data_IF_870998941222
#
_entry.id   IF_870998941222
#
_cell.length_a   1.000
_cell.length_b   1.000
_cell.length_c   1.000
_cell.angle_alpha   90.00
_cell.angle_beta   90.00
_cell.angle_gamma   90.00
#
_symmetry.space_group_name_H-M   'P 1'
#
loop_
_entity.id
_entity.type
_entity.pdbx_description
1 polymer ?
#
# COMPACT_ATOMS: atom_id res chain seq x y z
N UNK A 1 -3.10 -3.92 -17.89
CA UNK A 1 -3.70 -3.20 -17.78
C UNK A 1 -3.47 -1.55 -18.08
N UNK A 2 -4.32 -0.72 -18.89
CA UNK A 2 -3.94 0.69 -19.48
C UNK A 2 -3.73 1.55 -18.80
N UNK A 3 -3.16 2.39 -18.45
CA UNK A 3 -3.20 3.38 -16.87
C UNK A 3 -2.70 5.02 -17.61
N UNK A 4 -3.35 5.78 -17.11
CA UNK A 4 -2.44 6.79 -17.20
C UNK A 4 -0.92 7.02 -16.58
N UNK A 5 -0.32 7.92 -16.68
CA UNK A 5 0.78 8.19 -16.27
C UNK A 5 0.48 9.62 -15.27
N UNK A 6 0.76 9.67 -13.97
CA UNK A 6 0.20 10.84 -13.09
C UNK A 6 0.35 12.28 -13.33
N UNK A 7 1.60 12.35 -14.16
CA UNK A 7 2.04 14.00 -14.74
C UNK A 7 2.04 14.20 -15.68
N UNK A 8 2.41 13.26 -16.57
CA UNK A 8 1.99 13.56 -18.12
C UNK A 8 1.03 13.03 -18.89
N UNK A 9 0.85 13.64 -20.27
CA UNK A 9 -0.10 12.97 -20.95
C UNK A 9 -0.27 11.80 -21.72
N UNK A 10 0.69 11.05 -20.69
CA UNK A 10 1.24 9.48 -21.26
C UNK A 10 -0.21 8.67 -20.52
N UNK A 11 0.20 7.63 -21.55
CA UNK A 11 -0.12 6.65 -20.98
C UNK A 11 0.75 5.26 -20.90
N UNK A 12 0.52 4.29 -20.11
CA UNK A 12 1.60 2.91 -19.98
C UNK A 12 0.44 1.91 -19.80
N UNK A 13 1.52 0.78 -20.59
CA UNK A 13 1.14 -0.45 -20.08
C UNK A 13 2.40 -1.36 -19.83
N UNK A 14 2.01 -2.93 -19.46
CA UNK A 14 2.83 -3.66 -19.60
C UNK A 14 3.02 -4.64 -20.68
N UNK A 15 4.25 -5.24 -21.04
CA UNK A 15 4.54 -6.08 -22.28
C UNK A 15 5.44 -7.05 -22.19
N UNK A 16 5.06 -8.54 -22.51
CA UNK A 16 6.43 -9.15 -22.43
C UNK A 16 7.66 -9.07 -23.22
N UNK A 17 8.61 -8.62 -23.53
CA UNK A 17 9.65 -8.56 -24.18
C UNK A 17 10.61 -9.49 -24.06
N UNK A 18 11.97 -9.59 -24.95
CA UNK A 18 13.18 -10.59 -25.27
C UNK A 18 13.40 -10.93 -23.95
N UNK A 19 13.98 -9.64 -22.90
CA UNK A 19 14.61 -9.68 -21.74
C UNK A 19 13.56 -9.84 -20.62
N UNK A 20 12.51 -9.47 -20.98
CA UNK A 20 10.99 -9.93 -19.63
C UNK A 20 9.99 -8.99 -19.76
N UNK A 21 9.59 -8.54 -18.98
CA UNK A 21 8.48 -8.18 -19.15
C UNK A 21 8.97 -6.31 -18.76
N UNK A 22 8.10 -5.81 -20.01
CA UNK A 22 8.78 -4.50 -20.49
C UNK A 22 7.81 -3.07 -19.48
N UNK A 23 8.21 -2.17 -19.17
CA UNK A 23 7.30 -1.27 -19.29
C UNK A 23 7.46 0.01 -20.16
N UNK A 24 6.19 0.12 -20.89
CA UNK A 24 6.01 0.85 -22.09
C UNK A 24 5.20 2.50 -21.63
N UNK A 25 5.69 3.52 -22.36
CA UNK A 25 4.85 4.27 -22.07
C UNK A 25 4.41 4.86 -23.52
N UNK A 26 3.26 5.41 -24.20
CA UNK A 26 2.80 5.84 -24.91
C UNK A 26 2.03 7.22 -25.48
N UNK A 27 2.83 7.91 -26.45
CA UNK A 27 2.03 9.05 -26.73
C UNK A 27 0.39 8.84 -27.33
N UNK A 28 -0.76 9.57 -26.43
CA UNK A 28 -1.86 9.28 -27.15
C UNK A 28 -2.16 10.54 -28.53
N UNK A 29 -1.76 11.11 -28.97
CA UNK A 29 -1.61 12.04 -29.95
C UNK A 29 -1.08 11.43 -31.48
N UNK A 30 0.58 11.13 -30.50
CA UNK A 30 1.24 10.83 -32.26
C UNK A 30 1.67 9.15 -32.26
N UNK A 31 0.87 8.05 -30.71
CA UNK A 31 1.08 7.10 -31.18
C UNK A 31 2.06 6.58 -30.88
N UNK A 32 3.35 7.55 -30.43
CA UNK A 32 4.65 7.03 -30.29
C UNK A 32 5.12 5.80 -29.12
N UNK A 33 5.39 4.91 -28.89
CA UNK A 33 6.08 3.76 -27.91
C UNK A 33 7.54 4.15 -27.36
N UNK A 34 7.47 4.63 -26.08
CA UNK A 34 9.23 4.35 -25.63
C UNK A 34 8.76 3.49 -24.47
N UNK A 35 10.16 2.37 -24.37
CA UNK A 35 10.32 1.51 -23.49
C UNK A 35 10.80 2.11 -22.47
N UNK A 36 10.29 2.60 -21.47
CA UNK A 36 10.68 3.26 -20.02
C UNK A 36 11.66 2.10 -19.14
N UNK A 37 11.58 0.86 -19.34
CA UNK A 37 12.05 -0.19 -18.24
C UNK A 37 12.03 -1.20 -19.28
N UNK A 38 12.68 -1.92 -19.85
CA UNK A 38 13.09 -3.41 -20.51
C UNK A 38 13.19 -4.63 -19.81
N UNK A 39 13.71 -4.60 -18.59
CA UNK A 39 13.28 -5.82 -17.44
C UNK A 39 12.67 -5.11 -16.39
N UNK A 40 11.77 -5.11 -16.23
CA UNK A 40 10.66 -4.56 -15.25
C UNK A 40 10.50 -5.86 -14.23
N UNK A 41 11.01 -5.66 -12.98
CA UNK A 41 10.45 -6.47 -12.27
C UNK A 41 9.45 -7.29 -11.73
N UNK A 42 8.95 -8.57 -11.52
CA UNK A 42 7.66 -8.98 -11.10
C UNK A 42 6.87 -8.20 -10.24
N UNK A 43 5.81 -8.72 -10.16
CA UNK A 43 4.98 -7.57 -8.97
C UNK A 43 3.84 -7.12 -9.25
N UNK A 44 3.32 -6.54 -8.25
CA UNK A 44 2.46 -5.26 -8.53
C UNK A 44 2.80 -4.30 -8.56
N UNK A 45 2.58 -2.72 -8.80
CA UNK A 45 3.05 -1.49 -8.70
C UNK A 45 2.41 -0.44 -9.26
N UNK A 46 2.42 0.63 -8.46
CA UNK A 46 1.98 2.30 -8.48
C UNK A 46 3.11 3.21 -9.32
N UNK A 47 2.70 3.76 -10.45
CA UNK A 47 3.84 5.08 -10.68
C UNK A 47 3.55 5.85 -9.74
N UNK A 48 4.64 6.66 -8.98
CA UNK A 48 4.85 8.18 -8.41
C UNK A 48 4.42 9.24 -8.62
N UNK A 49 3.72 10.32 -8.03
CA UNK A 49 3.21 10.84 -8.95
C UNK A 49 4.06 12.13 -9.54
N UNK A 50 5.90 11.42 -9.06
CA UNK A 50 7.01 12.19 -10.25
C UNK A 50 7.30 11.94 -10.96
N UNK A 51 6.69 10.17 -11.45
CA UNK A 51 7.06 9.40 -12.41
C UNK A 51 8.12 9.29 -12.72
N UNK A 52 9.29 9.19 -11.89
CA UNK A 52 11.00 8.65 -11.45
C UNK A 52 11.03 7.89 -10.79
N UNK A 53 9.89 7.17 -9.96
CA UNK A 53 10.03 6.15 -9.40
C UNK A 53 8.48 4.95 -9.43
N UNK A 54 8.75 3.98 -8.92
CA UNK A 54 7.77 2.99 -8.97
C UNK A 54 7.27 1.97 -7.13
N UNK A 55 6.18 2.46 -6.76
CA UNK A 55 5.72 1.84 -5.43
C UNK A 55 5.71 0.38 -5.38
N UNK A 56 6.41 -0.55 -5.44
CA UNK A 56 6.06 -2.21 -5.66
C UNK A 56 5.47 -2.63 -4.30
N UNK A 57 4.51 -3.57 -4.46
CA UNK A 57 4.01 -4.01 -3.47
C UNK A 57 4.61 -5.58 -3.50
N UNK A 58 5.40 -6.39 -2.82
CA UNK A 58 5.84 -7.66 -3.30
C UNK A 58 5.47 -8.44 -1.91
N UNK A 59 5.49 -10.12 -2.31
CA UNK A 59 5.37 -11.01 -1.03
C UNK A 59 6.88 -11.73 -1.08
N UNK A 60 7.29 -11.63 -0.18
CA UNK A 60 8.25 -12.65 0.73
C UNK A 60 7.85 -13.98 1.45
N UNK A 61 8.27 -15.04 0.42
CA UNK A 61 7.71 -16.21 0.69
C UNK A 61 7.91 -17.02 1.98
N UNK A 62 7.19 -16.81 3.25
CA UNK A 62 7.65 -18.00 4.17
C UNK A 62 8.35 -19.18 4.20
N UNK A 63 8.31 -19.63 5.31
CA UNK A 63 9.36 -20.83 5.37
C UNK A 63 8.35 -21.68 4.57
N UNK A 64 8.56 -23.00 3.69
CA UNK A 64 8.10 -23.90 3.23
C UNK A 64 7.60 -24.85 4.23
N UNK A 65 6.74 -25.50 4.39
CA UNK A 65 6.81 -26.74 5.38
C UNK A 65 7.39 -28.23 4.93
N UNK A 66 8.04 -28.98 5.28
CA UNK A 66 7.43 -30.24 5.37
C UNK A 66 6.50 -31.17 5.26
N UNK A 67 6.35 -31.91 3.69
CA UNK A 67 5.06 -32.57 3.64
C UNK A 67 4.08 -32.89 4.52
N UNK A 68 4.84 -33.62 5.72
CA UNK A 68 3.90 -34.40 6.51
C UNK A 68 3.88 -33.92 7.57
N UNK A 69 4.86 -32.97 8.11
CA UNK A 69 4.72 -32.63 9.62
C UNK A 69 4.98 -30.76 9.32
N UNK A 70 3.81 -29.90 10.03
CA UNK A 70 4.13 -28.74 10.18
C UNK A 70 4.03 -28.18 11.45
N UNK A 71 5.08 -27.03 11.99
CA UNK A 71 4.99 -26.87 13.11
C UNK A 71 3.94 -25.66 13.49
N UNK A 72 2.93 -25.47 14.46
CA UNK A 72 2.23 -24.38 14.68
C UNK A 72 2.84 -23.39 15.58
N UNK A 73 3.54 -22.31 15.17
CA UNK A 73 4.06 -21.36 15.68
C UNK A 73 2.98 -20.46 16.53
N UNK A 74 2.26 -20.01 15.70
CA UNK A 74 0.95 -19.12 15.86
C UNK A 74 -0.12 -19.91 15.52
N UNK A 75 -1.17 -19.02 16.46
CA UNK A 75 -2.88 -19.73 16.31
C UNK A 75 -3.11 -19.32 15.30
N UNK A 76 -2.68 -18.52 14.19
CA UNK A 76 -3.10 -17.57 12.68
C UNK A 76 -2.03 -19.02 11.90
N UNK A 77 -1.78 -20.13 12.40
CA UNK A 77 -0.80 -20.56 11.40
C UNK A 77 -1.56 -22.49 11.20
N UNK A 78 -2.70 -21.33 10.10
CA UNK A 78 -3.85 -22.59 10.00
C UNK A 78 -4.13 -23.19 8.35
N UNK A 79 -3.07 -21.78 7.84
CA UNK A 79 -3.02 -22.18 6.20
C UNK A 79 -1.83 -21.97 5.28
N UNK A 80 -1.49 -22.43 4.03
CA UNK A 80 -0.56 -22.51 3.30
C UNK A 80 -0.48 -21.11 3.19
N UNK A 81 0.51 -20.59 3.05
CA UNK A 81 0.84 -18.69 2.85
C UNK A 81 0.67 -17.93 4.29
N UNK A 82 0.33 -18.24 4.99
CA UNK A 82 -0.09 -17.72 6.12
C UNK A 82 1.39 -16.83 6.78
N UNK A 83 2.94 -17.34 6.45
CA UNK A 83 3.86 -16.66 7.02
C UNK A 83 4.62 -15.61 5.91
N UNK A 84 4.07 -15.87 4.70
CA UNK A 84 4.08 -14.53 3.41
C UNK A 84 3.57 -13.16 4.03
N UNK A 85 4.48 -12.50 3.80
CA UNK A 85 4.87 -11.44 4.08
C UNK A 85 4.96 -10.08 3.04
N UNK A 86 3.86 -9.45 2.82
CA UNK A 86 3.59 -8.05 2.48
C UNK A 86 4.62 -7.59 2.35
N UNK A 87 5.16 -6.58 1.57
CA UNK A 87 5.97 -5.47 1.78
C UNK A 87 6.36 -4.55 0.78
N UNK A 88 6.58 -3.35 0.97
CA UNK A 88 6.84 -2.54 0.05
C UNK A 88 8.38 -1.92 -0.73
N UNK A 89 8.37 -1.57 -1.99
CA UNK A 89 10.14 -1.48 -2.31
C UNK A 89 9.44 -0.18 -2.96
N UNK A 90 10.41 0.67 -3.21
CA UNK A 90 10.87 1.80 -4.40
C UNK A 90 12.05 1.09 -5.41
N UNK A 91 11.68 1.32 -6.66
CA UNK A 91 12.15 0.92 -7.84
C UNK A 91 12.04 2.33 -8.84
N UNK A 92 13.43 2.51 -8.83
CA UNK A 92 14.00 4.10 -9.38
C UNK A 92 14.26 3.91 -10.83
N UNK A 93 13.47 4.29 -11.43
CA UNK A 93 13.38 4.27 -13.08
C UNK A 93 14.55 4.89 -13.69
N UNK A 94 15.42 5.65 -12.99
CA UNK A 94 16.48 6.10 -13.74
C UNK A 94 17.31 4.75 -13.63
N UNK A 95 17.78 4.71 -12.12
CA UNK A 95 18.85 3.48 -11.51
C UNK A 95 18.73 1.69 -11.92
N UNK A 96 17.45 1.77 -12.15
CA UNK A 96 17.21 0.56 -12.10
C UNK A 96 17.16 -0.30 -10.16
N UNK A 97 17.53 0.46 -9.38
CA UNK A 97 17.49 -0.25 -7.67
C UNK A 97 16.10 -0.05 -7.09
N UNK A 98 15.97 -1.79 -6.73
CA UNK A 98 14.80 -2.03 -5.94
C UNK A 98 15.48 -1.51 -4.41
N UNK A 99 14.63 -0.43 -3.42
CA UNK A 99 14.93 -0.57 -2.40
C UNK A 99 13.66 -0.69 -1.55
N UNK A 100 13.70 -2.05 -0.49
CA UNK A 100 12.86 -2.64 0.71
C UNK A 100 12.57 -0.76 1.29
N UNK A 101 11.39 -0.30 1.29
CA UNK A 101 10.92 0.45 2.09
C UNK A 101 9.90 -0.07 3.53
N UNK A 102 9.66 -0.74 3.77
CA UNK A 102 9.09 -1.93 4.91
C UNK A 102 9.93 -3.20 5.08
N UNK A 103 9.96 -3.28 6.71
CA UNK A 103 10.59 -4.31 7.45
C UNK A 103 9.72 -5.30 8.28
N UNK A 104 9.82 -6.34 8.99
CA UNK A 104 9.44 -6.55 10.02
C UNK A 104 8.39 -7.75 9.60
N UNK A 105 7.51 -8.51 10.47
CA UNK A 105 6.77 -9.23 10.14
C UNK A 105 4.89 -9.01 9.85
N UNK A 106 5.19 -8.13 10.12
CA UNK A 106 3.52 -7.46 9.79
C UNK A 106 3.22 -7.44 8.13
N UNK A 107 2.10 -7.32 7.60
CA UNK A 107 1.94 -7.84 5.99
C UNK A 107 1.53 -5.67 6.32
N UNK A 108 2.42 -4.99 5.30
CA UNK A 108 2.61 -3.69 4.75
C UNK A 108 2.00 -3.70 3.72
N UNK A 109 0.97 -2.38 2.94
CA UNK A 109 0.90 -2.06 1.41
C UNK A 109 0.95 -0.29 1.87
N UNK A 110 0.77 -0.04 0.55
CA UNK A 110 0.88 1.52 0.36
C UNK A 110 -0.43 1.62 0.03
N UNK A 111 -1.06 2.88 0.89
CA UNK A 111 -2.12 3.55 0.67
C UNK A 111 -2.38 4.75 -0.07
N UNK A 112 -1.55 6.24 -0.08
CA UNK A 112 -0.55 6.79 -1.23
C UNK A 112 0.04 7.16 -0.90
N UNK A 113 0.55 8.05 -2.76
CA UNK A 113 1.75 8.55 -2.56
C UNK A 113 1.63 9.96 -2.63
N UNK A 114 2.26 10.86 -1.76
CA UNK A 114 2.30 12.54 -2.13
C UNK A 114 2.45 12.55 -2.97
N UNK A 115 2.16 14.05 -3.60
CA UNK A 115 2.33 14.76 -4.99
C UNK A 115 3.88 14.87 -5.12
N UNK A 116 4.19 15.00 -3.95
CA UNK A 116 6.20 15.63 -4.41
C UNK A 116 6.54 13.87 -4.81
N UNK A 117 6.26 13.00 -4.50
CA UNK A 117 7.03 11.38 -4.54
C UNK A 117 7.51 11.09 -3.21
N UNK A 118 7.44 12.21 -2.51
CA UNK A 118 8.72 12.18 -0.80
C UNK A 118 8.22 11.58 -0.03
N UNK A 119 6.76 11.43 0.14
CA UNK A 119 6.22 10.73 1.39
C UNK A 119 5.20 9.38 1.02
N UNK A 120 5.02 8.32 1.74
CA UNK A 120 4.02 7.12 1.26
C UNK A 120 3.38 6.79 2.85
N UNK A 121 1.89 6.82 2.33
CA UNK A 121 1.15 6.56 3.67
C UNK A 121 1.04 4.99 3.68
N UNK A 122 1.68 4.17 5.06
CA UNK A 122 1.61 3.44 4.44
C UNK A 122 0.76 2.24 5.48
N UNK A 123 -0.02 1.28 5.27
CA UNK A 123 -0.76 0.41 6.11
C UNK A 123 0.06 -0.65 6.55
N UNK A 124 0.02 -0.56 7.52
CA UNK A 124 -0.05 -2.05 8.26
C UNK A 124 -0.82 -3.16 9.07
N UNK A 125 -1.23 -4.15 9.18
CA UNK A 125 -2.00 -5.79 10.10
C UNK A 125 -1.63 -6.48 10.58
N UNK A 126 -1.98 -5.99 12.02
CA UNK A 126 -1.88 -7.55 12.73
C UNK A 126 -3.24 -8.01 12.76
N UNK A 127 -2.98 -9.53 13.68
CA UNK A 127 -4.56 -10.49 13.82
C UNK A 127 -4.18 -10.22 14.79
N UNK A 128 -5.68 -10.61 15.50
CA UNK A 128 -6.01 -10.98 17.35
C UNK A 128 -6.92 -11.93 17.23
N UNK A 129 -6.61 -12.84 17.06
CA UNK A 129 -7.48 -14.11 17.54
C UNK A 129 -8.49 -14.41 18.71
N UNK A 130 -8.06 -13.45 19.56
CA UNK A 130 -8.58 -13.69 20.91
C UNK A 130 -9.52 -12.62 21.46
N UNK A 131 -10.10 -11.80 20.58
CA UNK A 131 -10.82 -10.49 20.31
C UNK A 131 -11.55 -9.76 19.10
N UNK A 132 -12.36 -9.39 19.69
CA UNK A 132 -13.01 -8.38 17.90
C UNK A 132 -12.59 -7.23 18.73
N UNK A 133 -12.38 -6.32 17.40
CA UNK A 133 -12.01 -6.70 15.93
C UNK A 133 -11.11 -7.82 16.10
N UNK A 134 -10.95 -8.85 15.27
CA UNK A 134 -9.72 -9.54 15.21
C UNK A 134 -8.92 -9.54 14.53
N UNK A 135 -8.57 -8.15 13.29
CA UNK A 135 -7.59 -7.66 12.68
C UNK A 135 -7.43 -5.83 12.96
N UNK A 136 -5.95 -5.83 13.13
CA UNK A 136 -6.38 -4.15 13.71
C UNK A 136 -5.11 -3.63 12.80
N UNK A 137 -5.41 -2.64 12.27
CA UNK A 137 -4.56 -1.62 11.06
C UNK A 137 -4.25 -0.74 11.73
N UNK A 138 -2.88 -0.60 11.51
CA UNK A 138 -2.32 0.63 12.09
C UNK A 138 -1.60 1.42 10.36
N UNK A 139 -1.66 2.87 10.59
CA UNK A 139 -0.90 4.17 9.49
C UNK A 139 -0.04 4.51 10.14
N UNK A 140 1.01 4.54 8.62
CA UNK A 140 2.36 5.33 9.13
C UNK A 140 2.33 5.96 8.31
N UNK A 141 3.31 7.61 8.14
CA UNK A 141 3.66 8.54 7.19
C UNK A 141 5.16 7.70 6.91
N UNK A 142 5.58 7.58 6.04
CA UNK A 142 6.74 7.12 5.58
C UNK A 142 7.78 8.15 4.83
N UNK A 143 8.88 9.06 4.78
CA UNK A 143 9.48 9.95 3.68
C UNK A 143 10.34 8.52 3.41
N UNK A 144 10.26 8.79 1.92
CA UNK A 144 11.17 7.62 1.59
C UNK A 144 12.37 7.72 0.94
N UNK A 145 13.01 8.93 1.20
CA UNK A 145 14.21 9.87 1.13
C UNK A 145 15.14 9.35 2.51
N UNK A 146 14.74 9.89 3.67
CA UNK A 146 15.42 9.51 4.64
C UNK A 146 15.27 8.19 5.51
N UNK A 147 14.09 7.67 5.61
CA UNK A 147 13.69 6.54 5.66
C UNK A 147 12.91 6.44 7.12
N UNK A 148 12.85 7.69 7.61
CA UNK A 148 12.14 8.40 8.52
C UNK A 148 10.58 7.72 8.36
N UNK A 149 9.85 7.24 10.00
CA UNK A 149 8.72 6.56 9.95
C UNK A 149 8.01 7.32 11.01
N UNK A 150 6.64 7.81 10.96
CA UNK A 150 5.60 8.36 11.68
C UNK A 150 4.34 7.89 12.04
N UNK A 151 4.09 7.29 13.22
CA UNK A 151 2.80 6.55 13.36
C UNK A 151 2.17 7.75 13.08
N UNK A 152 0.87 7.54 12.62
CA UNK A 152 -0.75 8.06 12.10
C UNK A 152 -1.60 8.18 13.54
N UNK A 153 -2.16 6.34 12.78
CA UNK A 153 -2.80 5.48 13.50
C UNK A 153 -2.67 4.38 14.31
N UNK A 154 -2.54 3.71 14.91
CA UNK A 154 -1.75 2.68 15.47
C UNK A 154 -3.41 1.86 16.33
N UNK A 155 -3.02 0.55 15.64
CA UNK A 155 -4.15 -0.39 16.59
C UNK A 155 -5.28 -0.25 16.39
N UNK A 156 -6.09 0.43 15.16
CA UNK A 156 -7.59 0.48 15.13
C UNK A 156 -8.47 -0.54 14.34
N UNK A 157 -9.10 -1.29 14.43
CA UNK A 157 -10.01 -2.49 13.95
C UNK A 157 -10.82 -1.84 13.10
N UNK A 158 -11.21 -0.70 12.75
CA UNK A 158 -12.39 -0.10 12.06
C UNK A 158 -11.89 1.00 10.65
N UNK A 159 -10.84 1.65 10.74
CA UNK A 159 -9.90 2.29 9.91
C UNK A 159 -9.68 1.83 8.32
N UNK A 160 -10.65 2.12 7.26
CA UNK A 160 -10.24 1.90 5.85
C UNK A 160 -8.86 2.53 5.30
N UNK A 161 -8.58 3.33 4.30
CA UNK A 161 -8.05 3.91 3.78
C UNK A 161 -7.60 5.02 4.45
N UNK A 162 -6.56 5.40 3.73
CA UNK A 162 -5.83 6.91 3.71
C UNK A 162 -5.44 7.75 2.48
N UNK A 163 -5.57 9.08 2.22
CA UNK A 163 -4.70 9.36 1.08
C UNK A 163 -4.56 10.88 1.34
N UNK A 164 -3.27 11.30 1.10
CA UNK A 164 -3.35 12.67 1.07
C UNK A 164 -4.06 13.63 0.38
N UNK A 165 -3.82 14.81 1.18
CA UNK A 165 -5.06 16.13 0.73
C UNK A 165 -3.62 16.02 -0.84
N UNK A 166 -4.41 16.79 -2.10
CA UNK A 166 -3.64 17.54 -3.05
C UNK A 166 -2.63 18.12 -2.73
N UNK A 167 -2.54 19.37 -1.46
CA UNK A 167 -1.10 19.90 -1.30
C UNK A 167 -0.21 19.14 -0.32
N UNK A 168 -1.18 17.94 0.18
CA UNK A 168 -0.05 17.01 1.12
C UNK A 168 -0.04 17.45 2.03
N UNK A 169 -0.66 18.67 2.78
CA UNK A 169 -0.78 19.03 4.24
C UNK A 169 -1.11 18.10 5.07
N UNK A 170 -2.70 17.37 4.61
CA UNK A 170 -3.57 16.89 5.20
C UNK A 170 -3.76 15.31 4.71
N UNK A 171 -4.12 14.63 5.77
CA UNK A 171 -4.69 12.93 5.59
C UNK A 171 -5.96 13.10 5.69
N UNK A 172 -7.09 12.42 4.52
CA UNK A 172 -7.98 12.00 4.46
C UNK A 172 -8.02 10.46 4.85
N UNK A 173 -9.08 10.50 5.90
CA UNK A 173 -9.09 8.68 6.33
C UNK A 173 -10.55 8.46 6.04
N UNK A 174 -10.88 7.46 5.79
CA UNK A 174 -12.10 6.44 6.04
C UNK A 174 -12.01 5.65 7.45
N UNK A 175 -13.11 5.24 7.59
CA UNK A 175 -13.60 4.64 9.07
C UNK A 175 -14.57 4.41 9.14
N UNK A 176 -15.09 3.39 10.07
CA UNK A 176 -16.55 2.94 10.35
C UNK A 176 -16.68 4.08 11.76
N UNK A 177 -18.06 4.76 12.61
CA UNK A 177 -17.87 5.55 13.48
C UNK A 177 -17.60 4.92 14.68
N UNK A 178 -17.17 3.47 15.03
CA UNK A 178 -16.34 2.90 15.68
C UNK A 178 -14.59 3.20 15.73
N UNK A 179 -14.30 3.73 14.47
CA UNK A 179 -12.58 3.99 14.43
C UNK A 179 -12.38 5.41 15.42
N UNK A 180 -11.24 4.94 15.44
CA UNK A 180 -10.54 6.76 16.10
C UNK A 180 -11.15 6.76 17.76
N UNK A 181 -10.78 5.70 18.10
CA UNK A 181 -12.02 5.66 19.66
C UNK A 181 -13.43 5.96 19.40
N UNK A 182 -14.06 5.62 18.19
CA UNK A 182 -15.16 6.01 18.21
C UNK A 182 -16.22 7.56 18.25
N UNK A 183 -15.06 8.09 17.43
CA UNK A 183 -15.36 9.57 17.18
C UNK A 183 -16.80 9.67 16.37
N UNK A 184 -17.07 8.81 15.29
CA UNK A 184 -17.78 9.05 15.00
C UNK A 184 -19.57 8.95 15.53
N UNK A 185 -19.23 8.26 17.04
CA UNK A 185 -20.49 8.50 17.27
C UNK A 185 -20.73 9.49 18.14
N UNK A 186 -19.45 10.33 18.53
CA UNK A 186 -20.20 11.92 18.73
C UNK A 186 -21.19 12.52 17.95
N UNK A 187 -22.32 12.45 17.89
CA UNK A 187 -23.83 13.24 17.45
C UNK A 187 -24.49 13.93 18.09
N UNK A 188 -25.28 15.43 17.48
CA UNK A 188 -25.89 15.90 18.31
C UNK A 188 -26.66 15.23 19.05
N UNK A 189 -27.50 15.82 20.28
CA UNK A 189 -28.52 15.40 21.13
C UNK A 189 -29.51 15.08 20.27
N UNK A 190 -30.26 14.07 20.42
CA UNK A 190 -31.61 13.73 19.65
C UNK A 190 -31.26 13.40 18.19
N UNK A 191 -30.21 13.02 18.04
CA UNK A 191 -29.55 11.85 16.99
C UNK A 191 -29.12 10.49 17.13
N UNK A 192 -29.23 9.78 16.35
CA UNK A 192 -28.56 8.24 16.02
C UNK A 192 -27.46 8.00 15.88
N UNK A 193 -25.89 7.39 16.30
CA UNK A 193 -25.26 7.28 15.24
C UNK A 193 -25.46 6.02 14.00
N UNK A 194 -24.92 5.97 13.10
CA UNK A 194 -25.10 5.21 12.22
C UNK A 194 -24.04 4.24 12.72
N UNK A 195 -23.92 2.86 12.82
CA UNK A 195 -22.92 1.66 13.38
C UNK A 195 -22.34 1.06 11.80
N UNK A 196 -22.56 1.49 10.88
CA UNK A 196 -22.72 0.87 9.57
C UNK A 196 -22.03 1.36 8.67
N UNK A 197 -21.69 2.97 8.45
CA UNK A 197 -22.10 3.60 7.39
C UNK A 197 -20.23 4.00 7.58
N UNK A 198 -19.89 4.04 6.17
CA UNK A 198 -18.48 4.86 6.15
C UNK A 198 -18.65 6.41 6.43
N UNK A 199 -18.05 6.52 7.22
CA UNK A 199 -17.64 8.23 7.21
C UNK A 199 -15.88 8.81 7.08
N UNK A 200 -15.74 9.57 7.17
CA UNK A 200 -14.51 10.73 6.30
C UNK A 200 -14.24 11.48 7.68
N UNK A 201 -12.89 11.07 7.76
CA UNK A 201 -12.13 11.70 9.23
C UNK A 201 -10.68 12.60 8.42
N UNK A 202 -10.54 13.89 9.44
CA UNK A 202 -9.49 14.52 8.31
C UNK A 202 -8.84 15.17 9.97
#
# INVERSE_FOLDING_TARGET
PLQWMPKSNLYYYTRTGVDGRQLVTVDPVSGKENVLVEALPDGYFEVAPTEDWLLYSLTQEGPKERKEIYEVIEPDDRQPGWRDRSYLAKYDLKTGVMQPLTFGYHNAWGSDISQDGRHVLVMTSESRLTQRPTTLSSLYLLDVQTMQVEPLVLKDGFMGGAQFSPDGTQVLLTGSPESFGGIGKNVKEGQTPSTVDTQLYL
#
